data_IF_243458427422
#
_entry.id   IF_243458427422
#
_cell.length_a   1.000
_cell.length_b   1.000
_cell.length_c   1.000
_cell.angle_alpha   90.00
_cell.angle_beta   90.00
_cell.angle_gamma   90.00
#
_symmetry.space_group_name_H-M   'P 1'
#
loop_
_entity.id
_entity.type
_entity.pdbx_description
1 polymer ?
#
# COMPACT_ATOMS: atom_id res chain seq x y z
N UNK A 1 -39.73 -20.90 25.55
CA UNK A 1 -38.34 -21.18 26.07
C UNK A 1 -37.32 -21.89 24.74
N UNK A 2 -36.74 -21.14 24.09
CA UNK A 2 -35.82 -22.54 23.60
C UNK A 2 -34.18 -21.39 22.88
N UNK A 3 -33.67 -21.02 23.87
CA UNK A 3 -31.78 -20.39 23.41
C UNK A 3 -31.30 -19.78 21.93
N UNK A 4 -31.71 -18.76 21.93
CA UNK A 4 -30.71 -17.95 20.66
C UNK A 4 -29.60 -17.63 21.49
N UNK A 5 -28.87 -18.73 21.73
CA UNK A 5 -27.70 -18.87 22.53
C UNK A 5 -26.41 -19.73 21.73
N UNK A 6 -25.94 -19.67 20.68
CA UNK A 6 -24.32 -19.77 20.45
C UNK A 6 -24.01 -19.59 18.89
N UNK A 7 -24.77 -19.84 18.16
CA UNK A 7 -24.21 -19.48 16.39
C UNK A 7 -24.90 -17.87 16.20
N UNK A 8 -23.82 -17.49 16.14
CA UNK A 8 -23.62 -16.07 15.50
C UNK A 8 -22.21 -16.05 15.15
N UNK A 9 -21.82 -16.42 13.78
CA UNK A 9 -20.07 -16.07 12.98
C UNK A 9 -20.61 -16.22 11.65
N UNK A 10 -20.68 -15.02 10.70
CA UNK A 10 -20.16 -14.78 9.55
C UNK A 10 -19.84 -15.24 8.62
N UNK A 11 -21.14 -15.78 7.65
CA UNK A 11 -21.03 -15.84 6.09
C UNK A 11 -20.96 -13.73 5.85
N UNK A 12 -20.43 -12.98 6.23
CA UNK A 12 -20.05 -11.64 5.63
C UNK A 12 -19.02 -12.12 4.45
N UNK A 13 -19.66 -12.88 2.81
CA UNK A 13 -18.72 -12.77 1.56
C UNK A 13 -18.24 -11.18 1.97
N UNK A 14 -17.00 -11.16 1.86
CA UNK A 14 -15.68 -10.17 1.71
C UNK A 14 -16.37 -9.29 0.62
N UNK A 15 -17.26 -8.67 0.16
CA UNK A 15 -16.99 -7.15 -0.65
C UNK A 15 -16.15 -7.33 -1.73
N UNK A 16 -16.11 -7.90 -3.00
CA UNK A 16 -14.80 -6.85 -3.93
C UNK A 16 -14.91 -5.61 -4.05
N UNK A 17 -16.36 -5.62 -3.64
CA UNK A 17 -16.55 -4.16 -4.23
C UNK A 17 -16.38 -3.08 -3.06
N UNK A 18 -15.04 -3.22 -1.95
CA UNK A 18 -15.12 -2.68 -1.23
C UNK A 18 -14.17 -0.91 -1.72
N UNK A 19 -15.02 -0.02 -2.08
CA UNK A 19 -14.85 1.53 -2.29
C UNK A 19 -13.73 1.96 -1.47
N UNK A 20 -13.01 2.50 -2.12
CA UNK A 20 -11.50 2.83 -1.36
C UNK A 20 -12.40 4.04 -0.56
N UNK A 21 -11.34 4.37 1.04
CA UNK A 21 -12.27 5.59 1.72
C UNK A 21 -11.67 6.63 0.81
N UNK A 22 -12.75 7.42 0.87
CA UNK A 22 -12.25 9.26 0.47
C UNK A 22 -10.82 9.68 1.02
N UNK A 23 -9.95 10.42 0.58
CA UNK A 23 -9.09 10.57 0.95
C UNK A 23 -7.59 10.34 0.66
N UNK A 24 -7.67 8.68 0.34
CA UNK A 24 -6.80 7.69 0.32
C UNK A 24 -6.25 7.87 -1.31
N UNK A 25 -5.28 8.05 -1.57
CA UNK A 25 -4.20 8.34 -2.32
C UNK A 25 -4.41 7.24 -3.21
N UNK A 26 -4.28 7.35 -4.96
CA UNK A 26 -4.60 6.54 -6.11
C UNK A 26 -3.71 5.73 -5.92
N UNK A 27 -2.59 6.05 -5.33
CA UNK A 27 -0.77 5.64 -5.88
C UNK A 27 -0.77 5.28 -4.83
N UNK A 28 -0.06 3.81 -4.62
CA UNK A 28 0.46 3.71 -3.05
C UNK A 28 1.95 3.91 -3.24
N UNK A 29 2.63 4.55 -2.10
CA UNK A 29 4.28 4.64 -2.28
C UNK A 29 5.04 3.16 -2.66
N UNK A 30 5.05 2.09 -2.88
CA UNK A 30 5.05 0.72 -3.26
C UNK A 30 5.07 0.95 -4.94
N UNK A 31 4.13 1.33 -5.53
CA UNK A 31 3.50 1.52 -6.45
C UNK A 31 4.69 2.96 -7.90
N UNK A 32 5.31 3.90 -6.75
CA UNK A 32 6.38 4.36 -7.32
C UNK A 32 7.32 3.98 -7.47
N UNK A 33 7.68 3.23 -6.47
CA UNK A 33 9.18 2.37 -6.22
C UNK A 33 8.69 1.19 -7.77
N UNK A 34 7.71 0.73 -7.65
CA UNK A 34 7.56 -0.44 -8.16
C UNK A 34 7.30 -0.46 -10.23
N UNK A 35 7.18 0.99 -10.11
CA UNK A 35 7.09 1.57 -11.77
C UNK A 35 8.82 2.41 -12.23
N UNK A 36 9.30 3.24 -11.00
CA UNK A 36 10.47 3.74 -11.03
C UNK A 36 11.73 2.31 -10.95
N UNK A 37 11.83 1.32 -9.86
CA UNK A 37 12.89 0.98 -9.85
C UNK A 37 12.58 -0.31 -10.37
N UNK A 38 11.59 -0.78 -11.17
CA UNK A 38 10.98 -1.92 -10.77
C UNK A 38 10.49 -3.10 -10.23
N UNK A 39 10.05 -4.83 -10.64
CA UNK A 39 9.97 -5.25 -9.08
C UNK A 39 10.38 -6.10 -8.02
N UNK A 40 12.36 -5.74 -8.36
CA UNK A 40 13.27 -5.48 -7.71
C UNK A 40 13.36 -4.48 -6.62
N UNK A 41 12.76 -3.35 -6.65
CA UNK A 41 12.96 -2.53 -5.58
C UNK A 41 13.31 -2.63 -4.24
N UNK A 42 12.61 -4.46 -3.42
CA UNK A 42 13.03 -4.15 -2.09
C UNK A 42 14.51 -4.92 -2.12
N UNK A 43 14.44 -5.50 -2.93
CA UNK A 43 16.20 -5.98 -2.84
C UNK A 43 17.15 -4.72 -2.98
N UNK A 44 17.15 -3.89 -4.05
CA UNK A 44 17.56 -2.45 -4.05
C UNK A 44 17.64 -1.69 -2.90
N UNK A 45 16.12 -1.35 -1.76
CA UNK A 45 16.10 -1.01 -0.82
C UNK A 45 16.98 -1.54 0.37
N UNK A 46 17.67 -2.32 0.02
CA UNK A 46 18.74 -3.03 1.22
C UNK A 46 19.80 -2.19 1.17
N UNK A 47 20.32 -2.35 -0.15
CA UNK A 47 21.16 -1.07 0.10
C UNK A 47 21.09 0.39 0.38
N UNK A 48 21.30 0.32 1.53
CA UNK A 48 21.44 1.99 2.59
C UNK A 48 21.76 2.81 1.63
N UNK A 49 23.04 2.77 1.12
CA UNK A 49 23.72 3.95 0.20
C UNK A 49 23.06 4.75 -0.93
N UNK A 50 22.51 3.47 -1.43
CA UNK A 50 21.12 3.04 -3.14
C UNK A 50 20.07 3.57 -2.80
N UNK A 51 19.57 3.24 -1.49
CA UNK A 51 18.31 4.04 -0.84
C UNK A 51 18.66 4.88 -0.88
N UNK A 52 19.20 5.49 -0.03
CA UNK A 52 19.51 7.10 0.58
C UNK A 52 19.73 8.48 -1.32
N UNK A 53 20.47 8.19 -1.81
CA UNK A 53 20.68 8.63 -2.93
C UNK A 53 19.07 8.62 -4.05
N UNK A 54 18.64 7.59 -4.25
CA UNK A 54 17.02 6.94 -4.60
C UNK A 54 15.73 8.43 -4.06
N UNK A 55 16.35 7.82 -2.59
CA UNK A 55 15.39 8.72 -1.91
C UNK A 55 15.30 10.63 -2.08
N UNK A 56 16.57 10.60 -1.99
CA UNK A 56 17.14 12.29 -2.02
C UNK A 56 16.32 13.23 -3.44
N UNK A 57 17.07 12.35 -4.65
CA UNK A 57 16.47 12.24 -5.89
C UNK A 57 14.89 12.40 -5.87
N UNK A 58 13.86 12.09 -5.57
CA UNK A 58 12.92 12.05 -5.20
C UNK A 58 12.25 13.48 -4.28
N UNK A 59 12.67 13.18 -3.64
CA UNK A 59 12.54 14.77 -2.90
C UNK A 59 12.86 15.74 -3.53
N UNK A 60 13.85 15.84 -3.97
CA UNK A 60 13.92 17.21 -4.36
C UNK A 60 12.94 17.42 -6.25
N UNK A 61 12.39 16.20 -7.08
CA UNK A 61 11.71 16.19 -7.65
C UNK A 61 10.61 16.87 -7.36
N UNK A 62 10.08 16.36 -6.14
CA UNK A 62 8.52 17.35 -5.67
C UNK A 62 8.69 18.40 -4.80
N UNK A 63 9.67 19.00 -5.12
CA UNK A 63 9.89 20.56 -4.58
C UNK A 63 9.68 21.35 -5.82
N UNK A 64 10.31 20.70 -7.21
CA UNK A 64 10.75 21.46 -8.30
C UNK A 64 9.15 21.96 -9.36
N UNK A 65 8.17 20.94 -8.75
CA UNK A 65 6.21 21.17 -9.47
C UNK A 65 5.84 22.05 -8.72
#
# INVERSE_FOLDING_TARGET
MSNNKWTKKITGWIPRDCKRSRGRQRKRWADIFLERQGPTWMTKARNRQYWKKTGEAYAEEATTT
#
